data_IF_739209939729
#
_entry.id   IF_739209939729
#
_cell.length_a   1.000
_cell.length_b   1.000
_cell.length_c   1.000
_cell.angle_alpha   90.00
_cell.angle_beta   90.00
_cell.angle_gamma   90.00
#
_symmetry.space_group_name_H-M   'P 1'
#
loop_
_entity.id
_entity.type
_entity.pdbx_description
1 polymer ?
#
# COMPACT_ATOMS: atom_id res chain seq x y z
N UNK A 1 -22.83 -26.56 6.09
CA UNK A 1 -24.17 -26.71 5.08
C UNK A 1 -24.05 -26.54 3.93
N UNK A 2 -23.20 -27.56 3.17
CA UNK A 2 -23.04 -28.11 1.68
C UNK A 2 -24.83 -28.70 1.54
N UNK A 3 -25.62 -27.26 0.81
CA UNK A 3 -26.53 -27.72 0.10
C UNK A 3 -25.91 -28.36 -1.49
N UNK A 4 -26.40 -29.80 -1.29
CA UNK A 4 -26.15 -30.12 -2.73
C UNK A 4 -27.09 -29.46 -3.97
N UNK A 5 -26.47 -28.43 -4.97
CA UNK A 5 -26.74 -27.56 -5.69
C UNK A 5 -27.11 -28.80 -6.86
N UNK A 6 -28.41 -29.43 -7.16
CA UNK A 6 -29.15 -30.61 -8.22
C UNK A 6 -28.74 -29.54 -9.40
N UNK A 7 -28.42 -30.08 -10.22
CA UNK A 7 -28.27 -29.49 -11.76
C UNK A 7 -29.77 -29.10 -12.31
N UNK A 8 -29.20 -27.73 -12.69
CA UNK A 8 -31.09 -26.83 -13.06
C UNK A 8 -30.74 -27.24 -14.52
N UNK A 9 -32.11 -27.16 -15.47
CA UNK A 9 -32.29 -27.65 -17.03
C UNK A 9 -31.79 -25.88 -16.97
N UNK A 10 -32.83 -25.00 -16.50
CA UNK A 10 -32.82 -23.38 -16.87
C UNK A 10 -31.70 -22.93 -16.93
N UNK A 11 -30.97 -23.15 -16.04
CA UNK A 11 -29.04 -22.91 -16.33
C UNK A 11 -28.79 -23.71 -17.59
N UNK A 12 -28.94 -25.05 -17.36
CA UNK A 12 -28.16 -25.29 -18.52
C UNK A 12 -28.69 -24.98 -20.06
N UNK A 13 -29.48 -24.21 -20.07
CA UNK A 13 -29.89 -23.82 -21.28
C UNK A 13 -29.25 -22.56 -22.00
N UNK A 14 -29.63 -21.57 -20.51
CA UNK A 14 -28.92 -19.83 -20.66
C UNK A 14 -27.28 -20.41 -21.33
N UNK A 15 -26.96 -21.48 -20.73
CA UNK A 15 -25.51 -22.07 -20.97
C UNK A 15 -25.41 -21.84 -22.42
N UNK A 16 -26.11 -22.89 -23.03
CA UNK A 16 -25.87 -22.88 -24.24
C UNK A 16 -26.26 -21.91 -25.20
N UNK A 17 -27.33 -21.26 -25.07
CA UNK A 17 -26.89 -20.19 -25.58
C UNK A 17 -26.33 -18.93 -25.02
N UNK A 18 -25.21 -19.31 -24.66
CA UNK A 18 -23.99 -18.64 -24.49
C UNK A 18 -23.72 -17.14 -23.68
N UNK A 19 -24.70 -18.07 -22.38
CA UNK A 19 -25.10 -16.41 -21.45
C UNK A 19 -23.59 -16.52 -20.16
N UNK A 20 -23.46 -15.63 -19.96
CA UNK A 20 -22.33 -15.17 -18.85
C UNK A 20 -23.25 -15.59 -17.37
N UNK A 21 -22.18 -15.85 -16.47
CA UNK A 21 -22.45 -16.32 -15.11
C UNK A 21 -23.28 -15.03 -14.50
N UNK A 22 -22.73 -14.02 -14.87
CA UNK A 22 -23.57 -12.71 -14.42
C UNK A 22 -25.23 -12.58 -14.57
N UNK A 23 -25.38 -13.21 -16.25
CA UNK A 23 -26.34 -12.89 -16.61
C UNK A 23 -27.22 -13.92 -16.13
N UNK A 24 -27.10 -15.09 -16.25
CA UNK A 24 -27.32 -16.07 -15.13
C UNK A 24 -27.78 -16.26 -13.99
N UNK A 25 -26.90 -15.45 -12.68
CA UNK A 25 -26.97 -14.75 -11.74
C UNK A 25 -28.42 -13.77 -11.97
N UNK A 26 -27.95 -12.85 -12.60
CA UNK A 26 -29.24 -11.86 -13.00
C UNK A 26 -30.37 -12.40 -13.11
N UNK A 27 -30.97 -13.35 -14.07
CA UNK A 27 -31.87 -14.06 -14.41
C UNK A 27 -32.83 -14.80 -13.45
N UNK A 28 -31.35 -15.53 -13.11
CA UNK A 28 -32.30 -16.90 -12.75
C UNK A 28 -32.19 -17.04 -11.15
N UNK A 29 -31.20 -15.81 -10.20
CA UNK A 29 -30.61 -16.10 -9.18
C UNK A 29 -29.68 -17.52 -8.82
N UNK A 30 -29.24 -18.03 -9.74
CA UNK A 30 -28.47 -19.15 -9.77
C UNK A 30 -26.97 -18.52 -9.57
N UNK A 31 -26.38 -19.14 -8.11
CA UNK A 31 -24.97 -18.79 -7.61
C UNK A 31 -24.21 -19.15 -8.52
N UNK A 32 -22.42 -18.81 -8.76
CA UNK A 32 -21.52 -19.28 -9.42
C UNK A 32 -21.03 -21.10 -9.41
N UNK A 33 -21.63 -21.50 -8.26
CA UNK A 33 -21.51 -22.59 -7.95
C UNK A 33 -22.40 -23.77 -8.73
N UNK A 34 -23.81 -23.37 -8.36
CA UNK A 34 -24.91 -24.12 -9.33
C UNK A 34 -24.86 -24.12 -10.36
N UNK A 35 -24.19 -22.85 -11.20
CA UNK A 35 -23.71 -22.96 -12.50
C UNK A 35 -22.67 -23.76 -13.11
N UNK A 36 -21.64 -23.90 -12.07
CA UNK A 36 -20.89 -24.69 -12.39
C UNK A 36 -20.88 -26.40 -12.59
N UNK A 37 -22.02 -26.70 -11.39
CA UNK A 37 -22.49 -28.05 -11.36
C UNK A 37 -23.20 -28.15 -11.97
N UNK A 38 -24.12 -27.36 -12.69
CA UNK A 38 -25.03 -27.65 -13.97
C UNK A 38 -24.47 -27.81 -15.09
N UNK A 39 -23.03 -27.18 -15.43
CA UNK A 39 -22.59 -27.07 -16.53
C UNK A 39 -21.62 -28.50 -16.39
N UNK A 40 -21.57 -28.56 -15.65
CA UNK A 40 -20.53 -29.93 -15.94
C UNK A 40 -21.38 -31.24 -15.78
N UNK A 41 -22.45 -31.44 -15.12
CA UNK A 41 -23.40 -32.47 -15.60
C UNK A 41 -24.19 -32.55 -16.88
N UNK A 42 -24.34 -31.38 -17.30
CA UNK A 42 -24.87 -31.52 -18.54
C UNK A 42 -23.79 -31.31 -19.69
N UNK A 43 -22.47 -31.53 -19.23
CA UNK A 43 -20.97 -31.87 -20.14
C UNK A 43 -21.66 -30.56 -21.15
N UNK A 44 -21.66 -29.30 -20.52
CA UNK A 44 -21.65 -27.85 -21.67
C UNK A 44 -20.03 -27.90 -21.76
N UNK A 45 -20.07 -27.25 -23.15
CA UNK A 45 -18.43 -26.56 -23.01
C UNK A 45 -18.15 -25.36 -22.33
N UNK A 46 -17.05 -25.12 -21.77
CA UNK A 46 -16.68 -24.02 -21.53
C UNK A 46 -16.65 -23.10 -22.69
N UNK A 47 -17.66 -21.51 -22.84
CA UNK A 47 -17.59 -20.57 -23.51
C UNK A 47 -16.09 -20.45 -24.17
N UNK A 48 -15.79 -20.51 -25.44
CA UNK A 48 -14.51 -20.32 -26.19
C UNK A 48 -14.09 -18.53 -25.41
N UNK A 49 -12.52 -18.65 -25.44
CA UNK A 49 -11.95 -17.20 -24.79
C UNK A 49 -12.10 -16.73 -23.36
N UNK A 50 -13.05 -17.63 -22.63
CA UNK A 50 -12.80 -17.80 -21.45
C UNK A 50 -11.76 -18.32 -20.96
N UNK A 51 -10.27 -19.24 -21.10
CA UNK A 51 -9.24 -19.44 -21.02
C UNK A 51 -8.60 -19.46 -22.49
N UNK A 52 -7.38 -18.23 -21.81
CA UNK A 52 -6.32 -18.60 -22.49
C UNK A 52 -6.03 -19.60 -23.47
N UNK A 53 -6.28 -19.30 -24.92
CA UNK A 53 -5.50 -21.25 -25.19
C UNK A 53 -4.26 -21.30 -24.95
N UNK A 54 -3.30 -22.39 -25.05
CA UNK A 54 -2.11 -22.61 -23.99
C UNK A 54 -1.05 -21.99 -25.29
N UNK A 55 -1.03 -21.72 -26.38
CA UNK A 55 -0.31 -20.83 -27.34
C UNK A 55 -0.30 -18.86 -26.88
N UNK A 56 -1.04 -18.53 -26.61
CA UNK A 56 -1.52 -17.35 -26.13
C UNK A 56 -1.01 -17.03 -24.49
N UNK A 57 -1.20 -18.25 -24.40
CA UNK A 57 -0.62 -18.35 -22.83
C UNK A 57 1.42 -18.65 -22.77
N UNK A 58 1.14 -19.26 -23.30
CA UNK A 58 3.12 -19.47 -23.64
C UNK A 58 3.74 -18.02 -24.49
N UNK A 59 2.46 -16.84 -24.98
CA UNK A 59 3.80 -15.95 -25.60
C UNK A 59 3.33 -14.76 -23.89
N UNK A 60 2.20 -14.56 -23.54
CA UNK A 60 1.72 -14.31 -21.89
C UNK A 60 2.63 -14.25 -21.49
N UNK A 61 3.45 -15.57 -21.04
CA UNK A 61 4.40 -15.80 -19.74
C UNK A 61 6.01 -15.39 -20.54
N UNK A 62 5.97 -15.63 -21.64
CA UNK A 62 7.00 -15.40 -22.07
C UNK A 62 7.49 -13.55 -21.89
N UNK A 63 6.31 -12.78 -22.34
CA UNK A 63 6.50 -11.31 -22.39
C UNK A 63 6.25 -10.74 -20.90
N UNK A 64 5.38 -11.81 -19.74
CA UNK A 64 6.18 -11.05 -18.51
C UNK A 64 7.38 -11.64 -18.34
N UNK A 65 8.01 -12.96 -18.53
CA UNK A 65 9.87 -13.09 -18.16
C UNK A 65 10.74 -12.24 -18.83
N UNK A 66 10.10 -11.79 -19.86
CA UNK A 66 11.09 -11.05 -20.86
C UNK A 66 11.01 -9.27 -19.56
N UNK A 67 10.72 -8.75 -19.40
CA UNK A 67 9.55 -7.57 -18.68
C UNK A 67 10.59 -8.34 -17.21
N UNK A 68 10.22 -8.93 -16.70
CA UNK A 68 10.93 -9.37 -15.59
C UNK A 68 12.33 -9.30 -15.67
N UNK A 69 13.03 -9.90 -16.47
CA UNK A 69 14.92 -9.72 -16.64
C UNK A 69 15.17 -8.00 -17.19
N UNK A 70 14.43 -7.48 -17.78
CA UNK A 70 14.40 -6.04 -18.24
C UNK A 70 14.42 -4.85 -16.66
N UNK A 71 13.92 -5.87 -15.62
CA UNK A 71 13.75 -4.92 -14.45
C UNK A 71 12.39 -3.88 -13.50
N UNK A 72 11.61 -4.46 -15.00
CA UNK A 72 9.85 -3.90 -14.87
C UNK A 72 9.60 -4.35 -13.29
N UNK A 73 8.69 -3.54 -12.93
CA UNK A 73 8.38 -3.40 -11.25
C UNK A 73 7.04 -4.51 -11.77
N UNK A 74 6.17 -5.44 -11.15
CA UNK A 74 5.01 -5.84 -11.03
C UNK A 74 3.96 -4.75 -11.27
N UNK A 75 3.87 -3.96 -10.47
CA UNK A 75 2.41 -2.25 -11.49
C UNK A 75 3.07 -2.58 -12.99
N UNK A 76 4.49 -1.63 -13.08
CA UNK A 76 4.53 -1.58 -14.54
C UNK A 76 4.11 -2.89 -15.62
N UNK A 77 4.56 -4.42 -15.59
CA UNK A 77 3.93 -5.21 -16.09
C UNK A 77 2.65 -5.89 -16.26
N UNK A 78 1.73 -5.70 -14.54
CA UNK A 78 0.63 -5.72 -14.95
C UNK A 78 -0.17 -4.35 -15.84
N UNK A 79 0.08 -3.28 -16.04
CA UNK A 79 0.03 -2.03 -16.99
C UNK A 79 0.02 -2.07 -18.16
N UNK A 80 1.41 -3.21 -18.45
CA UNK A 80 1.17 -3.53 -19.50
C UNK A 80 1.14 -4.74 -20.39
N UNK A 81 0.75 -5.67 -19.69
CA UNK A 81 0.75 -6.92 -20.18
C UNK A 81 -0.93 -7.28 -19.67
N UNK A 82 -1.45 -6.72 -18.52
CA UNK A 82 -3.10 -6.81 -17.72
C UNK A 82 -2.97 -8.24 -17.04
N UNK A 83 -1.50 -8.83 -16.70
CA UNK A 83 -1.80 -9.92 -15.67
C UNK A 83 -1.89 -9.75 -14.38
N UNK A 84 -2.45 -10.32 -13.27
CA UNK A 84 -2.29 -10.04 -11.88
C UNK A 84 -0.85 -10.67 -11.33
N UNK A 85 -0.55 -9.79 -10.38
CA UNK A 85 0.70 -9.88 -9.31
C UNK A 85 0.95 -11.61 -9.26
N UNK A 86 -0.45 -12.51 -9.11
CA UNK A 86 -0.20 -14.13 -8.41
C UNK A 86 1.12 -14.45 -9.75
N UNK A 87 0.15 -14.26 -10.69
CA UNK A 87 0.52 -14.34 -12.01
C UNK A 87 2.10 -14.03 -12.44
N UNK A 88 2.28 -13.16 -12.49
CA UNK A 88 3.57 -12.79 -12.30
C UNK A 88 4.68 -13.22 -11.35
N UNK A 89 3.94 -13.34 -10.21
CA UNK A 89 5.04 -14.28 -9.45
C UNK A 89 5.11 -15.77 -9.33
N UNK A 90 4.00 -16.16 -9.99
CA UNK A 90 4.19 -17.82 -10.58
C UNK A 90 5.05 -17.86 -11.45
N UNK A 91 5.14 -17.23 -12.94
CA UNK A 91 5.77 -16.93 -14.32
C UNK A 91 7.28 -16.70 -13.37
N UNK A 92 7.64 -15.97 -12.53
CA UNK A 92 8.88 -15.68 -12.31
C UNK A 92 9.30 -17.02 -11.18
N UNK A 93 8.81 -17.64 -10.61
CA UNK A 93 9.25 -18.80 -9.95
C UNK A 93 9.62 -20.06 -10.96
N UNK A 94 9.02 -20.52 -11.89
CA UNK A 94 8.91 -21.30 -12.48
C UNK A 94 9.90 -20.79 -13.83
N UNK A 95 10.21 -19.66 -13.67
CA UNK A 95 11.42 -19.06 -14.93
C UNK A 95 12.82 -19.40 -14.03
N UNK A 96 12.67 -19.41 -12.54
CA UNK A 96 14.01 -19.18 -11.78
C UNK A 96 14.50 -17.66 -12.12
N UNK A 97 13.61 -16.67 -12.00
CA UNK A 97 13.91 -14.84 -12.66
C UNK A 97 14.39 -14.16 -11.05
N UNK A 98 15.71 -13.79 -10.96
CA UNK A 98 16.34 -13.91 -9.37
C UNK A 98 15.27 -12.42 -8.80
N UNK A 99 14.77 -12.05 -7.74
CA UNK A 99 13.91 -10.89 -7.72
C UNK A 99 15.12 -9.20 -7.96
N UNK A 100 14.92 -8.75 -8.42
CA UNK A 100 15.95 -7.25 -9.00
C UNK A 100 16.26 -7.02 -7.36
N UNK A 101 16.96 -6.74 -6.55
CA UNK A 101 16.94 -6.32 -4.81
C UNK A 101 16.02 -5.33 -5.22
N UNK A 102 15.29 -4.61 -4.54
CA UNK A 102 14.99 -3.06 -4.58
C UNK A 102 16.32 -2.22 -4.30
N UNK A 103 16.72 -1.60 -5.21
CA UNK A 103 17.76 -0.40 -4.49
C UNK A 103 17.46 -0.07 -3.16
N UNK A 104 18.32 0.40 -2.10
CA UNK A 104 17.62 0.33 -1.31
C UNK A 104 17.78 2.27 -1.80
N UNK A 105 16.52 2.86 -1.45
CA UNK A 105 16.00 3.83 -1.36
C UNK A 105 17.15 4.23 -0.29
N UNK A 106 18.27 5.36 -0.87
CA UNK A 106 19.11 5.69 -0.05
C UNK A 106 18.50 6.41 1.07
N UNK A 107 18.98 5.68 2.03
CA UNK A 107 18.33 6.11 3.54
C UNK A 107 18.80 7.58 4.10
N UNK A 108 17.27 8.37 3.64
CA UNK A 108 17.16 9.87 4.26
C UNK A 108 17.75 10.01 5.59
N UNK A 109 18.40 10.35 5.64
CA UNK A 109 19.21 11.34 6.98
C UNK A 109 18.01 11.71 7.95
N UNK A 110 18.30 11.78 9.14
CA UNK A 110 16.62 12.85 10.16
C UNK A 110 16.52 13.69 9.47
N UNK A 111 17.39 14.93 9.36
CA UNK A 111 17.63 16.17 8.68
C UNK A 111 16.72 16.54 7.79
N UNK A 112 16.92 15.35 6.29
CA UNK A 112 16.54 15.12 5.23
C UNK A 112 14.89 15.26 5.38
N UNK A 113 14.39 13.92 6.40
CA UNK A 113 13.31 13.70 6.42
C UNK A 113 12.45 14.95 7.39
N UNK A 114 13.34 15.76 8.52
CA UNK A 114 12.84 16.65 8.94
C UNK A 114 12.26 17.85 8.12
N UNK A 115 13.62 17.87 6.91
CA UNK A 115 13.44 19.35 5.86
C UNK A 115 12.39 19.37 4.74
N UNK A 116 11.96 17.62 4.22
CA UNK A 116 10.66 17.36 3.89
C UNK A 116 9.46 17.87 4.60
N UNK A 117 9.50 17.28 5.87
CA UNK A 117 8.24 17.46 6.54
C UNK A 117 8.12 19.02 7.38
N UNK A 118 8.79 19.07 8.00
CA UNK A 118 8.57 20.72 8.73
C UNK A 118 8.37 22.03 7.87
N UNK A 119 7.32 22.17 7.81
CA UNK A 119 7.27 23.40 6.85
C UNK A 119 6.65 24.64 7.30
N UNK A 120 7.57 25.54 6.75
CA UNK A 120 7.32 26.95 7.40
C UNK A 120 5.92 27.88 7.49
N UNK A 121 4.74 28.01 8.61
CA UNK A 121 3.63 28.35 8.04
C UNK A 121 3.43 29.95 9.24
N UNK A 122 2.15 30.58 8.93
CA UNK A 122 2.24 31.76 9.73
C UNK A 122 3.44 32.79 10.25
N UNK A 123 3.16 33.32 11.52
CA UNK A 123 4.56 34.44 11.84
C UNK A 123 5.26 33.20 12.86
N UNK A 124 5.99 32.72 11.66
CA UNK A 124 7.60 31.91 12.37
C UNK A 124 6.99 30.51 13.09
N UNK A 125 5.85 29.68 13.04
CA UNK A 125 5.51 28.57 13.25
C UNK A 125 6.05 27.66 12.13
N UNK A 126 6.18 26.59 12.37
CA UNK A 126 6.44 25.27 11.73
C UNK A 126 5.61 24.13 11.86
N UNK A 127 4.49 23.55 10.88
CA UNK A 127 3.89 23.00 10.97
C UNK A 127 4.42 21.44 10.48
N UNK A 128 4.05 20.12 11.10
CA UNK A 128 4.54 18.95 10.70
C UNK A 128 3.65 18.31 9.54
N UNK A 129 3.93 17.93 8.49
CA UNK A 129 2.98 17.54 7.18
C UNK A 129 3.60 15.91 7.03
N UNK A 130 3.99 15.43 7.54
CA UNK A 130 4.88 14.19 8.24
C UNK A 130 4.12 12.81 8.97
N UNK A 131 4.68 11.65 9.03
CA UNK A 131 3.74 10.65 9.98
C UNK A 131 3.33 10.80 11.28
N UNK A 132 2.85 10.50 11.89
CA UNK A 132 2.73 10.47 13.27
C UNK A 132 2.40 9.00 14.19
N UNK A 133 2.67 9.24 15.46
CA UNK A 133 2.35 8.08 16.59
C UNK A 133 1.29 8.77 17.16
N UNK A 134 0.47 8.12 17.17
CA UNK A 134 -0.51 8.72 18.18
C UNK A 134 -0.75 10.27 17.75
N UNK A 135 -0.33 10.94 18.91
CA UNK A 135 -0.61 12.89 19.10
C UNK A 135 0.91 13.14 18.61
N UNK A 136 2.50 12.37 18.12
CA UNK A 136 3.55 12.52 18.60
C UNK A 136 4.07 12.71 16.64
N UNK A 137 4.80 13.85 16.35
CA UNK A 137 5.36 13.58 15.47
C UNK A 137 6.48 13.09 14.68
N UNK A 138 6.69 11.83 14.07
CA UNK A 138 7.72 11.32 14.07
C UNK A 138 8.67 11.32 12.81
N UNK A 139 9.82 11.17 13.31
CA UNK A 139 10.88 10.75 11.65
C UNK A 139 11.29 9.16 11.57
N UNK A 140 11.37 9.15 10.37
CA UNK A 140 11.71 7.26 9.83
C UNK A 140 13.24 7.40 9.61
N UNK A 141 14.44 7.31 9.82
CA UNK A 141 15.13 7.62 9.47
C UNK A 141 16.62 6.51 9.72
N UNK A 142 16.46 5.07 9.35
CA UNK A 142 17.40 4.47 9.91
C UNK A 142 17.03 4.09 11.37
N UNK A 143 16.12 4.85 11.91
CA UNK A 143 15.73 4.55 13.54
C UNK A 143 13.92 5.33 13.02
N UNK A 144 13.56 5.05 14.72
CA UNK A 144 12.42 5.84 14.22
C UNK A 144 12.39 6.90 15.73
N UNK A 145 12.33 8.38 15.46
CA UNK A 145 12.58 9.44 16.30
C UNK A 145 11.79 10.47 16.46
N UNK A 146 11.23 11.34 18.10
CA UNK A 146 10.57 12.69 17.87
C UNK A 146 11.09 13.53 16.69
N UNK A 147 10.19 14.08 15.93
CA UNK A 147 10.39 15.04 15.43
C UNK A 147 10.75 16.23 16.59
N UNK A 148 9.64 16.63 17.62
CA UNK A 148 10.14 17.77 18.42
C UNK A 148 11.37 17.80 19.35
N UNK A 149 12.13 16.71 19.64
CA UNK A 149 13.19 16.37 20.24
C UNK A 149 14.77 16.79 19.28
N UNK A 150 14.18 16.00 18.12
CA UNK A 150 14.96 16.45 16.65
C UNK A 150 15.42 18.15 16.48
N UNK A 151 13.94 18.34 16.33
CA UNK A 151 13.94 20.16 15.75
C UNK A 151 14.74 20.84 17.27
N UNK A 152 14.12 20.66 18.56
CA UNK A 152 14.67 20.54 19.73
C UNK A 152 16.18 21.18 19.79
N UNK A 153 16.96 20.19 19.34
CA UNK A 153 17.95 19.54 19.75
C UNK A 153 18.74 20.55 18.87
N UNK A 154 18.41 20.83 17.11
CA UNK A 154 18.79 21.24 16.27
C UNK A 154 19.03 22.49 16.57
N UNK A 155 18.23 23.42 17.44
CA UNK A 155 17.82 24.73 18.23
C UNK A 155 18.67 25.40 18.73
N UNK A 156 18.44 24.30 20.19
CA UNK A 156 18.81 24.98 21.05
C UNK A 156 20.71 24.26 21.57
N UNK A 157 20.84 23.49 20.49
CA UNK A 157 22.33 22.65 20.47
C UNK A 157 22.58 21.53 21.60
N UNK A 158 21.68 21.34 22.28
CA UNK A 158 21.85 20.51 23.25
C UNK A 158 20.53 19.34 23.46
N UNK A 159 20.59 18.19 23.90
CA UNK A 159 19.67 17.07 24.02
C UNK A 159 18.52 17.91 24.98
N UNK A 160 17.35 17.64 24.96
CA UNK A 160 16.19 18.00 25.79
C UNK A 160 16.25 17.20 27.03
N UNK A 161 16.01 17.64 27.89
CA UNK A 161 15.52 17.06 29.66
C UNK A 161 13.91 17.20 29.43
N UNK A 162 13.80 15.72 29.55
CA UNK A 162 11.94 15.26 29.64
C UNK A 162 11.32 15.41 28.51
N UNK A 163 10.21 15.95 29.02
CA UNK A 163 9.17 16.52 27.54
C UNK A 163 9.30 17.61 27.01
N UNK A 164 9.31 17.52 25.77
CA UNK A 164 9.28 18.77 24.87
C UNK A 164 7.76 18.90 24.27
N UNK A 165 7.42 20.03 24.58
CA UNK A 165 6.54 20.77 24.08
C UNK A 165 6.70 22.30 23.64
N UNK A 166 5.49 22.58 22.61
CA UNK A 166 5.41 23.72 22.25
C UNK A 166 5.00 24.97 23.40
N UNK A 167 5.22 26.48 23.56
CA UNK A 167 5.28 26.55 24.21
C UNK A 167 4.35 27.85 23.68
N UNK A 168 3.70 28.14 22.15
CA UNK A 168 3.19 28.79 21.34
C UNK A 168 1.43 28.73 21.39
N UNK A 169 0.58 29.36 20.64
CA UNK A 169 -0.91 28.92 20.91
C UNK A 169 -1.07 27.87 19.78
N UNK A 170 -0.07 27.60 18.36
CA UNK A 170 -0.19 26.67 17.61
C UNK A 170 -0.04 25.40 18.14
N UNK A 171 -1.30 24.66 18.27
CA UNK A 171 -0.86 23.25 18.25
C UNK A 171 -0.59 22.44 17.51
N UNK A 172 0.76 21.54 17.88
CA UNK A 172 1.40 21.20 17.01
C UNK A 172 2.68 21.62 16.36
N UNK A 173 2.73 23.13 16.26
CA UNK A 173 4.01 23.69 15.98
C UNK A 173 5.49 23.14 16.35
N UNK A 174 6.20 23.42 15.12
CA UNK A 174 7.69 22.46 15.71
C UNK A 174 9.17 23.70 15.20
N UNK A 175 8.30 25.09 15.39
CA UNK A 175 9.62 25.91 15.54
C UNK A 175 10.02 25.57 16.56
N UNK A 176 11.50 25.58 16.27
CA UNK A 176 12.83 25.06 17.53
C UNK A 176 12.20 26.19 18.61
N UNK A 177 12.15 27.90 18.19
CA UNK A 177 12.22 28.60 19.31
C UNK A 177 10.97 28.85 19.86
N UNK A 178 10.44 27.69 19.77
CA UNK A 178 8.61 27.55 20.25
C UNK A 178 8.85 26.65 21.01
N UNK A 179 9.77 25.76 21.45
CA UNK A 179 10.27 24.35 21.59
C UNK A 179 10.86 24.29 23.04
N UNK A 180 10.06 23.86 23.96
CA UNK A 180 11.14 24.03 25.34
C UNK A 180 10.85 22.75 26.21
N UNK A 181 11.66 22.17 26.82
CA UNK A 181 12.03 21.10 27.98
C UNK A 181 11.41 21.45 29.22
N UNK A 182 11.64 20.74 30.12
CA UNK A 182 11.26 20.53 31.39
C UNK A 182 12.07 21.80 31.81
N UNK A 183 13.46 21.52 31.68
CA UNK A 183 14.91 22.63 32.49
C UNK A 183 14.24 24.06 32.13
N UNK A 184 13.99 24.49 30.82
CA UNK A 184 13.37 25.84 30.04
C UNK A 184 12.19 26.29 31.04
N UNK A 185 11.65 25.39 31.38
CA UNK A 185 10.44 25.25 32.02
C UNK A 185 10.45 26.07 33.30
N UNK A 186 11.35 25.10 33.80
CA UNK A 186 11.52 24.97 35.56
C UNK A 186 12.36 26.35 35.63
N UNK A 187 12.93 26.68 34.98
CA UNK A 187 14.23 28.41 35.09
C UNK A 187 12.95 28.94 35.00
N UNK A 188 12.09 29.61 33.54
CA UNK A 188 10.90 30.47 33.18
C UNK A 188 10.45 30.90 34.53
N UNK A 189 10.11 29.82 35.40
CA UNK A 189 9.23 29.91 36.80
C UNK A 189 9.67 30.85 37.82
N UNK A 190 11.05 30.58 37.66
CA UNK A 190 12.21 31.15 39.19
C UNK A 190 12.55 32.54 38.42
N UNK A 191 12.08 33.34 37.42
CA UNK A 191 12.80 35.00 37.51
C UNK A 191 12.11 35.08 37.15
N UNK A 192 10.47 35.14 37.21
CA UNK A 192 9.08 36.02 36.97
C UNK A 192 8.14 36.36 38.94
N UNK A 193 9.44 36.07 39.76
CA UNK A 193 8.95 36.69 41.69
C UNK A 193 10.35 37.57 41.76
#
# INVERSE_FOLDING_TARGET
MTGLYRPRADVADMLRQGATYREIHQRLGACSHAISVTRKAYRIPVPAGRRLDPERKAVVEQQVAELLLQGDTYQQITAKVGVSQPTIVRIRRARNIPVTPRSPHPARTVEQVLALHAQPYGDGHVRWTGPYAGRMPIVYAGGRFNARHITFRAHHERPPVGYVVGRCTEAGCLAGAHLTDELIRATTWLGEQ
#
